data_IF_689619669971
#
_entry.id   IF_689619669971
#
_cell.length_a   1.000
_cell.length_b   1.000
_cell.length_c   1.000
_cell.angle_alpha   90.00
_cell.angle_beta   90.00
_cell.angle_gamma   90.00
#
_symmetry.space_group_name_H-M   'P 1'
#
loop_
_entity.id
_entity.type
_entity.pdbx_description
1 polymer ?
#
# COMPACT_ATOMS: atom_id res chain seq x y z
N UNK A 1 28.10 54.79 -48.07
CA UNK A 1 27.56 56.01 -47.07
C UNK A 1 25.93 55.65 -46.85
N UNK A 2 25.44 55.41 -45.63
CA UNK A 2 24.42 55.70 -44.70
C UNK A 2 25.08 54.77 -43.02
N UNK A 3 24.75 55.65 -42.65
CA UNK A 3 24.74 55.06 -41.01
C UNK A 3 23.43 55.08 -41.12
N UNK A 4 23.10 54.50 -39.73
CA UNK A 4 22.10 54.78 -38.65
C UNK A 4 20.55 54.25 -38.53
N UNK A 5 20.38 52.88 -37.42
CA UNK A 5 19.21 53.24 -36.51
C UNK A 5 19.03 52.04 -35.93
N UNK A 6 19.26 51.96 -34.61
CA UNK A 6 18.23 51.40 -33.71
C UNK A 6 18.11 49.37 -33.33
N UNK A 7 18.56 48.84 -32.56
CA UNK A 7 18.52 48.62 -31.15
C UNK A 7 16.87 48.04 -31.05
N UNK A 8 17.18 46.96 -31.09
CA UNK A 8 15.74 45.85 -29.91
C UNK A 8 16.30 44.99 -29.68
N UNK A 9 16.92 44.78 -28.61
CA UNK A 9 17.17 43.45 -27.76
C UNK A 9 15.70 42.53 -27.38
N UNK A 10 15.36 41.43 -27.92
CA UNK A 10 14.74 40.72 -27.53
C UNK A 10 15.26 39.51 -27.08
N UNK A 11 15.66 39.35 -25.68
CA UNK A 11 16.00 38.28 -24.73
C UNK A 11 15.31 36.85 -25.13
N UNK A 12 16.18 36.47 -26.09
CA UNK A 12 15.83 34.92 -26.13
C UNK A 12 16.18 33.55 -24.69
N UNK A 13 15.54 33.93 -24.09
CA UNK A 13 15.70 33.00 -22.96
C UNK A 13 15.46 31.33 -22.97
N UNK A 14 17.01 31.04 -22.85
CA UNK A 14 17.29 29.23 -23.43
C UNK A 14 16.12 28.40 -22.38
N UNK A 15 15.39 27.79 -22.92
CA UNK A 15 14.62 26.53 -22.39
C UNK A 15 15.31 25.39 -21.82
N UNK A 16 16.09 25.87 -20.94
CA UNK A 16 16.66 24.43 -19.69
C UNK A 16 15.53 23.42 -19.46
N UNK A 17 15.45 22.70 -19.81
CA UNK A 17 14.25 21.37 -19.50
C UNK A 17 15.07 20.88 -18.24
N UNK A 18 14.54 21.71 -17.11
CA UNK A 18 14.75 21.07 -15.64
C UNK A 18 14.55 20.01 -15.62
N UNK A 19 15.45 18.91 -15.87
CA UNK A 19 15.67 17.93 -15.53
C UNK A 19 15.05 17.08 -13.83
N UNK A 20 14.42 16.27 -14.01
CA UNK A 20 13.59 16.17 -12.53
C UNK A 20 14.60 15.36 -11.78
N UNK A 21 15.20 16.48 -11.01
CA UNK A 21 16.17 16.34 -9.59
C UNK A 21 16.10 15.80 -8.80
N UNK A 22 14.27 14.96 -8.60
CA UNK A 22 13.80 14.57 -7.44
C UNK A 22 14.59 13.00 -7.19
N UNK A 23 14.91 12.16 -7.63
CA UNK A 23 15.03 10.82 -7.47
C UNK A 23 16.25 10.22 -6.89
N UNK A 24 17.41 11.56 -7.11
CA UNK A 24 18.87 11.11 -7.00
C UNK A 24 18.92 10.69 -5.29
N UNK A 25 17.79 11.51 -4.50
CA UNK A 25 18.28 11.87 -2.94
C UNK A 25 17.24 10.68 -1.97
N UNK A 26 16.42 9.93 -2.89
CA UNK A 26 15.89 9.10 -2.25
C UNK A 26 16.27 7.62 -2.09
N UNK A 27 17.53 7.21 -3.28
CA UNK A 27 17.71 5.98 -3.31
C UNK A 27 18.84 5.67 -2.52
N UNK A 28 19.69 6.44 -1.29
CA UNK A 28 20.74 6.45 -0.59
C UNK A 28 20.16 5.22 0.79
N UNK A 29 19.09 4.99 0.65
CA UNK A 29 18.38 4.01 2.05
C UNK A 29 17.71 2.79 1.08
N UNK A 30 17.86 2.67 0.08
CA UNK A 30 17.14 1.18 -0.88
C UNK A 30 18.41 0.24 -0.65
N UNK A 31 17.47 -0.75 -0.29
CA UNK A 31 18.23 -1.82 -0.02
C UNK A 31 17.88 -2.66 -1.55
N UNK A 32 19.12 -3.00 -2.44
CA UNK A 32 18.95 -4.24 -3.60
C UNK A 32 18.32 -5.36 -3.12
N UNK A 33 17.57 -5.90 -4.04
CA UNK A 33 16.98 -6.85 -4.05
C UNK A 33 17.23 -7.28 -5.16
N UNK A 34 16.91 -8.80 -5.31
CA UNK A 34 16.82 -10.18 -6.21
C UNK A 34 16.14 -9.37 -7.25
N UNK A 35 16.47 -9.52 -8.98
CA UNK A 35 16.12 -9.49 -10.10
C UNK A 35 15.74 -7.68 -10.20
N UNK A 36 16.41 -6.88 -9.08
CA UNK A 36 16.47 -5.48 -9.32
C UNK A 36 17.20 -5.09 -10.57
N UNK A 37 17.13 -4.50 -11.04
CA UNK A 37 17.81 -3.52 -13.04
C UNK A 37 18.40 -2.44 -12.38
N UNK A 38 19.83 -2.29 -12.50
CA UNK A 38 20.84 -1.39 -11.74
C UNK A 38 21.50 -0.75 -13.01
N UNK A 39 21.83 0.36 -13.16
CA UNK A 39 22.61 0.94 -14.15
C UNK A 39 23.43 1.74 -13.55
N UNK A 40 25.01 1.12 -14.10
CA UNK A 40 26.19 1.02 -12.72
C UNK A 40 27.45 1.88 -14.70
N UNK A 41 27.13 3.18 -13.94
CA UNK A 41 28.20 3.97 -15.02
C UNK A 41 29.32 4.67 -13.99
N UNK A 42 30.92 3.99 -14.95
CA UNK A 42 31.96 4.87 -14.26
C UNK A 42 32.33 5.82 -15.08
N UNK A 43 32.78 6.99 -14.53
CA UNK A 43 33.41 8.20 -14.99
C UNK A 43 34.86 8.10 -15.91
N UNK A 44 34.41 8.46 -16.97
CA UNK A 44 35.68 8.33 -18.32
C UNK A 44 35.50 7.51 -18.73
N UNK A 45 35.01 5.91 -18.51
CA UNK A 45 34.70 4.73 -19.09
C UNK A 45 33.45 4.34 -19.95
N UNK A 46 32.88 4.97 -20.53
CA UNK A 46 31.79 4.67 -21.17
C UNK A 46 31.07 3.11 -21.38
N UNK A 47 32.55 2.63 -22.10
CA UNK A 47 32.44 1.22 -22.41
C UNK A 47 32.34 0.28 -20.78
N UNK A 48 32.46 0.37 -19.61
CA UNK A 48 31.47 -0.07 -18.70
C UNK A 48 30.31 0.38 -18.30
N UNK A 49 29.80 1.16 -19.27
CA UNK A 49 28.38 1.85 -18.60
C UNK A 49 27.19 0.26 -18.80
N UNK A 50 26.25 0.16 -18.29
CA UNK A 50 25.52 -1.06 -18.30
C UNK A 50 24.37 -0.87 -17.07
N UNK A 51 23.49 -1.50 -17.85
CA UNK A 51 22.41 -1.59 -17.50
C UNK A 51 22.30 -3.38 -17.01
N UNK A 52 22.67 -4.04 -15.72
CA UNK A 52 22.73 -5.17 -15.69
C UNK A 52 21.97 -5.47 -14.46
N UNK A 53 21.18 -6.89 -14.47
CA UNK A 53 20.38 -7.16 -13.36
C UNK A 53 20.65 -8.09 -12.19
N UNK A 54 20.41 -7.96 -11.38
CA UNK A 54 21.12 -8.62 -9.79
C UNK A 54 20.47 -10.39 -9.71
N UNK A 55 21.29 -11.05 -10.37
CA UNK A 55 20.56 -12.64 -10.39
C UNK A 55 19.81 -13.10 -9.18
N UNK A 56 19.56 -14.26 -9.62
CA UNK A 56 18.70 -14.66 -8.42
C UNK A 56 19.19 -15.51 -7.03
N UNK A 57 20.82 -15.09 -6.98
CA UNK A 57 21.63 -15.55 -6.24
C UNK A 57 22.32 -14.10 -5.61
N UNK A 58 21.74 -13.48 -6.00
CA UNK A 58 21.99 -11.42 -5.59
C UNK A 58 22.91 -11.22 -5.92
N UNK A 59 23.51 -11.56 -6.91
CA UNK A 59 24.86 -11.24 -7.35
C UNK A 59 24.79 -10.17 -9.11
N UNK A 60 25.45 -9.53 -8.90
CA UNK A 60 25.68 -8.41 -9.86
C UNK A 60 26.87 -8.70 -10.54
N UNK A 61 26.60 -8.88 -12.25
CA UNK A 61 27.33 -9.09 -12.97
C UNK A 61 28.49 -8.07 -13.51
N UNK A 62 29.61 -7.61 -13.72
CA UNK A 62 30.30 -6.10 -14.12
C UNK A 62 31.37 -6.95 -14.99
N UNK A 63 31.63 -6.51 -16.10
CA UNK A 63 33.13 -6.63 -16.82
C UNK A 63 34.29 -6.16 -16.59
N UNK A 64 35.32 -6.79 -16.35
CA UNK A 64 36.60 -6.76 -15.86
C UNK A 64 36.60 -7.27 -14.24
N UNK A 65 35.36 -7.05 -13.17
CA UNK A 65 35.44 -7.32 -11.58
C UNK A 65 34.17 -8.36 -11.48
N UNK A 66 33.95 -8.94 -12.84
CA UNK A 66 32.91 -10.17 -12.75
C UNK A 66 32.17 -10.34 -11.96
N UNK A 67 31.87 -11.31 -10.87
CA UNK A 67 30.51 -11.00 -9.91
C UNK A 67 30.67 -10.01 -8.64
N UNK A 68 29.85 -9.53 -8.43
CA UNK A 68 30.24 -8.78 -6.78
C UNK A 68 28.88 -8.84 -6.19
N UNK A 69 28.04 -9.36 -4.72
CA UNK A 69 27.06 -9.22 -4.39
C UNK A 69 26.35 -8.41 -4.11
N UNK A 70 25.50 -8.19 -4.63
CA UNK A 70 24.18 -7.05 -4.65
C UNK A 70 22.89 -6.61 -3.48
N UNK A 71 22.39 -8.02 -3.68
CA UNK A 71 21.61 -8.33 -2.59
C UNK A 71 21.59 -8.12 -1.67
N UNK A 72 20.86 -7.44 -0.39
CA UNK A 72 20.52 -6.89 0.64
C UNK A 72 21.85 -5.64 1.11
N UNK A 73 22.87 -5.19 0.09
CA UNK A 73 23.06 -3.95 0.15
C UNK A 73 22.72 -2.56 -0.05
N UNK A 74 22.72 -1.44 0.50
CA UNK A 74 22.58 -0.11 -0.13
C UNK A 74 22.69 -0.10 -1.65
N UNK A 75 22.99 1.14 -2.33
CA UNK A 75 23.23 1.74 -3.52
C UNK A 75 24.64 1.70 -3.38
N UNK A 76 24.96 3.04 -1.81
CA UNK A 76 26.38 3.31 -1.46
C UNK A 76 26.94 2.41 -1.52
N UNK A 77 26.51 1.17 -0.49
CA UNK A 77 27.45 0.18 -0.39
C UNK A 77 27.26 -0.96 -1.80
N UNK A 78 26.89 -0.82 -2.17
CA UNK A 78 27.71 -1.84 -3.88
C UNK A 78 28.49 -0.79 -4.22
N UNK A 79 28.07 0.94 -4.55
CA UNK A 79 29.11 1.41 -5.29
C UNK A 79 30.69 1.58 -4.78
N UNK A 80 30.73 1.55 -3.28
CA UNK A 80 32.38 1.61 -2.48
C UNK A 80 33.17 -0.19 -2.92
N UNK A 81 31.69 -0.87 -3.06
CA UNK A 81 32.16 -2.27 -3.06
C UNK A 81 33.07 -2.35 -4.90
N UNK A 82 32.11 -2.09 -5.80
CA UNK A 82 32.32 -1.65 -7.42
C UNK A 82 33.86 -0.80 -7.34
N UNK A 83 33.95 0.12 -6.45
CA UNK A 83 34.93 0.96 -6.76
C UNK A 83 36.36 0.17 -6.37
N UNK A 84 36.01 -0.33 -4.81
CA UNK A 84 37.27 -1.32 -4.54
C UNK A 84 37.70 -2.22 -5.68
N UNK A 85 36.31 -3.11 -5.73
CA UNK A 85 37.16 -3.77 -6.57
C UNK A 85 38.00 -3.33 -8.34
N UNK A 86 37.49 -2.81 -8.79
CA UNK A 86 38.10 -1.63 -10.13
C UNK A 86 39.66 -0.85 -9.80
N UNK A 87 39.48 -0.82 -8.51
CA UNK A 87 40.30 -0.14 -8.30
C UNK A 87 41.86 -1.15 -8.25
N UNK A 88 41.57 -2.30 -7.85
CA UNK A 88 42.77 -3.35 -7.59
C UNK A 88 43.06 -4.30 -8.77
N UNK A 89 43.55 -3.16 -9.38
CA UNK A 89 44.38 -3.55 -10.49
C UNK A 89 43.96 -3.11 -11.91
N UNK A 90 42.69 -2.39 -12.21
CA UNK A 90 42.20 -2.33 -13.25
C UNK A 90 42.28 -0.88 -13.87
N UNK A 91 41.88 0.08 -12.72
CA UNK A 91 41.99 1.52 -12.87
C UNK A 91 42.24 2.44 -11.86
N UNK A 92 42.81 3.49 -12.09
CA UNK A 92 43.58 4.53 -11.12
C UNK A 92 42.13 5.41 -10.36
N UNK A 93 41.83 5.25 -9.01
CA UNK A 93 40.50 6.06 -9.16
C UNK A 93 39.67 6.66 -9.58
N UNK A 94 38.75 5.25 -9.85
CA UNK A 94 37.35 4.70 -10.38
C UNK A 94 36.13 5.85 -9.67
N UNK A 95 36.02 6.44 -10.00
CA UNK A 95 34.43 7.12 -9.84
C UNK A 95 33.15 6.44 -10.42
N UNK A 96 32.41 5.76 -9.46
CA UNK A 96 31.51 4.77 -9.59
C UNK A 96 30.11 4.81 -9.61
N UNK A 97 28.89 5.61 -10.04
CA UNK A 97 27.40 5.89 -9.72
C UNK A 97 26.70 4.87 -10.17
N UNK A 98 26.03 4.05 -8.97
CA UNK A 98 25.09 3.33 -9.43
C UNK A 98 23.88 3.91 -9.43
N UNK A 99 22.68 3.78 -10.27
CA UNK A 99 21.47 3.99 -9.82
C UNK A 99 20.48 3.01 -10.34
N UNK A 100 19.08 2.70 -9.49
CA UNK A 100 18.09 1.50 -10.19
C UNK A 100 17.55 2.22 -10.54
N UNK A 101 17.35 1.28 -11.77
CA UNK A 101 16.41 1.56 -13.06
C UNK A 101 15.10 1.17 -12.84
N UNK A 102 15.15 -0.04 -12.55
CA UNK A 102 13.73 -0.97 -11.99
C UNK A 102 13.74 -1.65 -11.46
N UNK A 103 13.18 -1.38 -10.20
CA UNK A 103 12.86 -1.64 -8.90
C UNK A 103 11.96 -2.83 -8.50
N UNK A 104 12.49 -4.26 -8.80
CA UNK A 104 11.38 -5.76 -9.15
C UNK A 104 11.31 -6.29 -8.15
N UNK A 105 12.13 -6.21 -6.27
CA UNK A 105 12.53 -6.73 -5.48
C UNK A 105 11.52 -6.96 -5.00
N UNK A 106 11.37 -5.53 -4.72
CA UNK A 106 10.14 -4.84 -3.35
C UNK A 106 8.84 -4.82 -3.65
N UNK A 107 8.23 -5.58 -3.83
CA UNK A 107 6.78 -5.74 -4.04
C UNK A 107 5.76 -6.15 -3.12
N UNK A 108 4.59 -5.11 -3.34
CA UNK A 108 3.68 -5.79 -2.47
C UNK A 108 2.34 -6.11 -2.82
N UNK A 109 1.57 -6.91 -2.15
CA UNK A 109 0.01 -7.17 -2.59
C UNK A 109 -1.06 -6.58 -2.38
N UNK A 110 -1.43 -6.26 -3.19
CA UNK A 110 -2.92 -5.36 -2.24
C UNK A 110 -4.00 -6.53 -3.02
N UNK A 111 -4.52 -6.91 -2.14
CA UNK A 111 -5.96 -7.76 -2.63
C UNK A 111 -7.11 -7.88 -2.01
N UNK A 112 -8.52 -8.08 -2.29
CA UNK A 112 -9.89 -7.47 -2.09
C UNK A 112 -10.52 -6.44 -2.75
N UNK A 113 -10.89 -6.01 -2.14
CA UNK A 113 -12.08 -4.48 -2.34
C UNK A 113 -11.21 -3.26 -2.99
N UNK A 114 -10.66 -3.40 -4.07
CA UNK A 114 -9.97 -2.62 -4.97
C UNK A 114 -10.28 -2.20 -6.15
N UNK A 115 -10.06 -1.18 -7.12
CA UNK A 115 -10.30 -1.16 -8.25
C UNK A 115 -9.24 -2.39 -8.43
N UNK A 116 -8.53 -2.22 -8.79
CA UNK A 116 -7.23 -3.07 -9.67
C UNK A 116 -6.59 -4.18 -8.49
N UNK A 117 -6.78 -4.96 -7.61
CA UNK A 117 -6.21 -5.62 -7.27
C UNK A 117 -5.22 -6.56 -7.81
N UNK A 118 -3.68 -6.58 -7.48
CA UNK A 118 -2.71 -7.08 -7.94
C UNK A 118 -1.14 -6.77 -7.01
N UNK A 119 -0.13 -6.83 -7.85
CA UNK A 119 0.91 -6.64 -7.08
C UNK A 119 1.40 -5.75 -7.51
N UNK A 120 2.19 -4.60 -6.73
CA UNK A 120 2.22 -3.58 -7.01
C UNK A 120 3.89 -3.26 -6.66
N UNK A 121 4.58 -2.56 -6.98
CA UNK A 121 6.14 -2.68 -6.79
C UNK A 121 6.31 -0.96 -6.31
N UNK A 122 7.33 -1.30 -5.64
CA UNK A 122 7.99 -0.04 -4.47
C UNK A 122 9.00 0.33 -4.96
N UNK A 123 8.57 1.61 -5.35
CA UNK A 123 10.29 2.37 -6.37
C UNK A 123 10.69 3.16 -4.50
N UNK A 124 9.73 3.74 -3.95
CA UNK A 124 10.50 4.79 -2.92
C UNK A 124 9.35 4.28 -1.34
N UNK A 125 9.40 5.20 -0.55
CA UNK A 125 8.86 5.12 0.84
C UNK A 125 7.40 5.24 0.14
N UNK A 126 6.65 4.33 0.32
CA UNK A 126 5.04 4.17 -0.19
C UNK A 126 4.50 4.04 0.86
N UNK A 127 3.36 5.27 0.85
CA UNK A 127 2.16 5.27 1.98
C UNK A 127 1.00 4.08 1.51
N UNK A 128 0.07 3.53 2.12
CA UNK A 128 -0.98 2.81 1.57
C UNK A 128 -2.22 3.58 1.20
N UNK A 129 -1.63 4.92 1.43
CA UNK A 129 -2.50 5.89 1.02
C UNK A 129 -2.50 6.15 -0.29
N UNK A 130 -1.04 6.19 -1.28
CA UNK A 130 -0.39 6.03 -2.09
C UNK A 130 -0.88 5.30 -2.96
N UNK A 131 -0.34 3.67 -2.19
CA UNK A 131 -0.58 2.65 -3.19
C UNK A 131 -2.18 2.48 -3.34
N UNK A 132 -3.10 2.98 -2.24
CA UNK A 132 -4.77 2.77 -2.72
C UNK A 132 -4.96 3.80 -3.98
N UNK A 133 -4.41 4.86 -4.02
CA UNK A 133 -4.41 5.73 -5.20
C UNK A 133 -4.17 5.14 -6.12
N UNK A 134 -2.95 4.41 -6.66
CA UNK A 134 -2.35 3.96 -7.52
C UNK A 134 -3.57 2.42 -7.88
N UNK A 135 -4.02 2.08 -7.09
CA UNK A 135 -4.94 1.02 -7.23
C UNK A 135 -6.16 1.86 -8.05
N UNK A 136 -6.23 3.12 -7.98
CA UNK A 136 -8.03 3.67 -8.51
C UNK A 136 -8.79 3.87 -7.37
N UNK A 137 -8.43 3.38 -6.11
CA UNK A 137 -9.38 3.70 -4.59
C UNK A 137 -10.21 2.17 -4.33
N UNK A 138 -10.68 2.36 -3.33
CA UNK A 138 -11.82 1.23 -3.14
C UNK A 138 -12.85 1.09 -3.92
N UNK A 139 -13.39 0.08 -3.66
CA UNK A 139 -14.53 -0.34 -4.24
C UNK A 139 -16.24 0.14 -3.55
N UNK A 140 -17.31 0.22 -4.26
CA UNK A 140 -18.59 0.75 -3.48
C UNK A 140 -18.85 -0.57 -2.32
N UNK A 141 -18.05 -1.75 -2.67
CA UNK A 141 -18.75 -2.69 -1.67
C UNK A 141 -17.31 -3.24 -0.68
N UNK A 142 -16.57 -2.19 -0.69
CA UNK A 142 -15.14 -2.50 0.52
C UNK A 142 -15.73 -1.93 1.59
N UNK A 143 -15.49 -2.70 2.92
CA UNK A 143 -14.96 -2.16 4.39
C UNK A 143 -14.47 -1.25 4.70
N UNK A 144 -14.42 -0.93 6.02
CA UNK A 144 -13.95 0.23 6.14
C UNK A 144 -12.64 -0.41 7.29
N UNK A 145 -12.27 -1.82 6.74
CA UNK A 145 -11.18 -1.98 7.48
C UNK A 145 -10.06 -2.48 6.75
N UNK A 146 -8.52 -1.91 6.88
CA UNK A 146 -8.11 -3.23 6.31
C UNK A 146 -7.17 -3.65 6.71
N UNK A 147 -6.39 -4.83 6.31
CA UNK A 147 -5.69 -5.76 6.89
C UNK A 147 -4.00 -5.67 6.37
N UNK A 148 -3.46 -5.19 6.81
CA UNK A 148 -1.80 -5.42 6.54
C UNK A 148 -1.36 -6.64 7.26
N UNK A 149 -1.04 -7.60 6.34
CA UNK A 149 -0.09 -8.45 6.99
C UNK A 149 1.44 -8.20 6.74
N UNK A 150 2.23 -7.98 7.45
CA UNK A 150 3.69 -7.98 7.44
C UNK A 150 4.50 -9.25 7.32
N UNK A 151 4.91 -9.93 6.53
CA UNK A 151 5.54 -11.71 6.67
C UNK A 151 6.58 -11.05 8.04
N UNK A 152 6.89 -11.78 8.59
CA UNK A 152 8.25 -11.43 9.60
C UNK A 152 9.51 -11.71 8.80
N UNK A 153 10.41 -10.52 8.44
CA UNK A 153 11.47 -10.94 7.74
C UNK A 153 12.25 -12.21 7.94
N UNK A 154 12.09 -13.42 7.25
CA UNK A 154 12.86 -14.12 7.63
C UNK A 154 14.59 -13.43 7.88
N UNK A 155 14.70 -13.21 9.30
CA UNK A 155 16.15 -13.15 9.61
C UNK A 155 17.16 -13.78 9.52
N UNK A 156 17.87 -13.75 8.07
CA UNK A 156 18.89 -14.87 8.13
C UNK A 156 20.01 -14.34 9.06
N UNK A 157 19.75 -14.50 10.02
CA UNK A 157 20.38 -14.53 10.92
C UNK A 157 20.70 -16.26 11.61
N UNK A 158 21.78 -16.81 10.64
CA UNK A 158 22.21 -18.44 11.59
C UNK A 158 22.37 -18.39 13.29
N UNK A 159 21.39 -17.88 14.13
CA UNK A 159 21.59 -17.90 15.32
C UNK A 159 20.12 -19.15 15.47
N UNK A 160 20.58 -20.13 16.28
CA UNK A 160 19.36 -21.11 16.73
C UNK A 160 18.38 -20.11 18.03
N UNK A 161 17.04 -19.89 17.42
CA UNK A 161 16.24 -19.60 18.27
C UNK A 161 15.37 -20.79 18.67
N UNK A 162 15.19 -20.94 19.80
CA UNK A 162 14.20 -22.10 20.31
C UNK A 162 12.89 -22.21 19.66
N UNK A 163 12.27 -23.08 18.89
CA UNK A 163 11.06 -23.42 17.99
C UNK A 163 10.47 -22.39 18.27
N UNK A 164 9.68 -21.92 19.45
CA UNK A 164 8.75 -21.28 19.87
C UNK A 164 8.21 -19.83 19.38
N UNK A 165 8.78 -18.98 19.36
CA UNK A 165 8.89 -17.69 18.44
C UNK A 165 9.09 -17.86 17.51
N UNK A 166 9.10 -18.66 16.12
CA UNK A 166 9.11 -18.78 14.72
C UNK A 166 7.91 -18.30 14.17
N UNK A 167 8.32 -17.12 13.71
CA UNK A 167 6.90 -16.46 12.41
C UNK A 167 5.55 -15.64 13.16
N UNK A 168 5.74 -14.92 13.75
CA UNK A 168 4.51 -14.03 14.17
C UNK A 168 4.87 -13.47 12.87
N UNK A 169 3.79 -13.54 11.82
CA UNK A 169 3.42 -12.51 10.87
C UNK A 169 3.18 -11.31 11.84
N UNK A 170 3.18 -9.83 11.07
CA UNK A 170 2.62 -8.89 12.12
C UNK A 170 1.22 -8.02 11.50
N UNK A 171 0.54 -8.76 12.05
CA UNK A 171 -1.19 -8.17 11.10
C UNK A 171 -1.54 -6.51 12.12
N UNK A 172 -1.42 -5.44 10.82
CA UNK A 172 -1.99 -4.53 11.58
C UNK A 172 -3.14 -4.24 10.90
N UNK A 173 -4.36 -4.09 11.83
CA UNK A 173 -5.33 -3.80 11.37
C UNK A 173 -5.61 -1.97 11.39
N UNK A 174 -6.20 -1.65 10.28
CA UNK A 174 -6.71 -0.35 10.20
C UNK A 174 -8.21 0.39 9.98
N UNK A 175 -8.51 0.89 10.03
CA UNK A 175 -9.70 1.67 10.21
C UNK A 175 -9.93 3.10 9.22
N UNK A 176 -10.30 2.37 7.76
CA UNK A 176 -10.83 3.62 7.22
C UNK A 176 -11.29 4.91 7.10
N UNK A 177 -11.90 5.04 7.97
CA UNK A 177 -12.42 6.43 8.17
C UNK A 177 -11.43 7.27 8.89
N UNK A 178 -10.47 6.75 9.90
CA UNK A 178 -9.12 7.84 10.18
C UNK A 178 -8.68 8.50 8.91
N UNK A 179 -8.44 7.56 7.74
CA UNK A 179 -7.74 7.96 6.22
C UNK A 179 -8.83 8.90 5.63
N UNK A 180 -9.54 9.26 5.33
CA UNK A 180 -11.08 10.22 4.49
C UNK A 180 -10.81 11.43 5.67
N UNK A 181 -10.48 11.51 6.88
CA UNK A 181 -10.24 12.64 7.46
C UNK A 181 -8.89 13.14 8.04
N UNK A 182 -7.82 12.43 6.93
CA UNK A 182 -6.16 13.17 7.32
C UNK A 182 -5.91 12.90 8.86
N UNK A 183 -5.87 11.61 9.66
CA UNK A 183 -5.26 11.22 10.76
C UNK A 183 -3.68 10.56 10.60
N UNK A 184 -2.95 11.24 11.35
CA UNK A 184 -1.41 10.18 10.89
C UNK A 184 -1.54 8.67 10.61
N UNK A 185 -2.61 8.14 11.15
CA UNK A 185 -2.31 6.79 10.81
C UNK A 185 -2.52 5.95 9.33
N UNK A 186 -3.28 7.25 7.97
CA UNK A 186 -3.37 7.25 6.69
C UNK A 186 -1.93 7.05 6.29
N UNK A 187 -0.43 7.89 6.82
CA UNK A 187 0.80 7.39 6.33
C UNK A 187 0.82 6.40 7.13
N UNK A 188 0.40 5.23 7.07
CA UNK A 188 1.25 3.68 7.12
C UNK A 188 2.42 3.73 6.03
N UNK A 189 3.37 3.20 6.21
CA UNK A 189 4.59 3.04 5.53
C UNK A 189 4.78 1.84 4.95
N UNK A 190 3.98 0.77 3.71
CA UNK A 190 4.70 -0.05 3.72
C UNK A 190 6.09 -0.69 3.82
N UNK A 191 6.03 -2.36 3.86
CA UNK A 191 7.17 -2.28 3.61
C UNK A 191 7.47 -3.55 2.42
N UNK A 192 8.82 -3.96 1.75
CA UNK A 192 8.70 -4.95 0.67
C UNK A 192 7.91 -5.98 1.17
N UNK A 193 6.96 -7.01 0.92
CA UNK A 193 6.34 -7.84 1.47
C UNK A 193 5.59 -7.78 1.63
N UNK A 194 4.84 -6.94 2.31
CA UNK A 194 3.70 -6.55 2.80
C UNK A 194 2.32 -6.99 2.27
N UNK A 195 1.27 -7.37 2.93
CA UNK A 195 0.17 -8.11 2.27
C UNK A 195 -0.84 -7.04 2.82
N UNK A 196 -2.05 -6.18 1.37
CA UNK A 196 -2.67 -5.22 2.50
C UNK A 196 -3.80 -5.94 1.51
N UNK A 197 -5.05 -6.66 2.53
CA UNK A 197 -5.78 -6.70 2.48
C UNK A 197 -7.37 -6.13 2.37
N UNK A 198 -8.62 -5.81 2.05
CA UNK A 198 -9.23 -4.83 1.42
C UNK A 198 -10.90 -6.25 1.94
N UNK A 199 -10.85 -6.38 2.67
CA UNK A 199 -12.15 -7.10 2.70
C UNK A 199 -13.24 -6.62 2.36
N UNK A 200 -14.51 -7.18 2.10
CA UNK A 200 -15.59 -6.62 1.57
C UNK A 200 -16.89 -6.03 2.71
N UNK A 201 -17.86 -5.04 2.92
CA UNK A 201 -17.92 -4.31 3.82
C UNK A 201 -19.21 -6.02 4.41
N UNK A 202 -19.10 -6.16 5.70
CA UNK A 202 -20.07 -6.50 6.32
C UNK A 202 -21.46 -6.03 6.21
N UNK A 203 -22.36 -6.91 5.70
CA UNK A 203 -24.05 -6.33 5.73
C UNK A 203 -24.59 -6.37 6.68
N UNK A 204 -26.08 -6.14 7.09
CA UNK A 204 -26.93 -6.37 7.76
C UNK A 204 -28.10 -6.07 7.25
N UNK A 205 -29.75 -6.25 7.66
CA UNK A 205 -30.74 -6.17 6.85
C UNK A 205 -31.56 -5.77 7.60
N UNK A 206 -32.63 -5.09 6.78
CA UNK A 206 -33.68 -4.35 7.41
C UNK A 206 -34.99 -4.81 6.70
N UNK A 207 -35.89 -5.38 7.98
CA UNK A 207 -37.34 -5.91 7.07
C UNK A 207 -38.17 -5.54 8.13
N UNK A 208 -39.38 -5.64 7.58
CA UNK A 208 -40.61 -4.89 8.34
C UNK A 208 -41.25 -3.83 7.86
N UNK A 209 -42.16 -3.45 8.99
CA UNK A 209 -42.01 -1.98 8.61
C UNK A 209 -41.22 -1.12 9.23
N UNK A 210 -40.62 -1.04 7.93
CA UNK A 210 -39.73 0.92 7.66
C UNK A 210 -40.07 1.08 6.50
N UNK A 211 -39.75 2.59 6.31
CA UNK A 211 -39.55 3.30 4.92
C UNK A 211 -38.88 2.49 3.59
N UNK A 212 -37.65 2.10 4.03
CA UNK A 212 -37.12 1.28 2.45
C UNK A 212 -36.63 -0.14 3.25
N UNK A 213 -37.06 -1.03 3.63
CA UNK A 213 -36.19 -2.79 4.04
C UNK A 213 -35.43 -3.37 2.51
N UNK A 214 -34.10 -3.70 3.15
CA UNK A 214 -32.91 -3.81 2.41
C UNK A 214 -32.45 -4.36 2.84
N UNK A 215 -30.94 -4.30 2.44
CA UNK A 215 -30.00 -4.66 2.55
C UNK A 215 -28.70 -3.04 2.82
N UNK A 216 -28.18 -3.12 4.31
CA UNK A 216 -27.19 -2.49 4.56
C UNK A 216 -25.65 -2.92 4.63
N UNK A 217 -25.07 -1.22 4.52
CA UNK A 217 -23.49 -1.72 4.81
C UNK A 217 -23.22 -1.71 6.30
N UNK A 218 -23.30 -2.60 7.24
CA UNK A 218 -22.64 -2.31 8.72
C UNK A 218 -21.40 -1.93 8.81
N UNK A 219 -21.30 -1.01 10.02
CA UNK A 219 -20.71 0.05 10.03
C UNK A 219 -20.21 -0.41 11.79
N UNK A 220 -18.66 -0.47 12.35
CA UNK A 220 -18.38 -0.38 13.59
C UNK A 220 -19.57 0.11 14.74
N UNK A 221 -20.03 -0.58 15.37
CA UNK A 221 -20.79 0.63 16.85
C UNK A 221 -21.85 1.02 16.58
N UNK A 222 -22.31 -0.01 15.37
CA UNK A 222 -23.82 0.29 14.60
C UNK A 222 -24.88 -0.25 15.53
N UNK A 223 -25.85 0.59 15.98
CA UNK A 223 -26.91 0.94 16.24
C UNK A 223 -28.20 0.15 15.81
N UNK A 224 -29.04 -0.11 16.58
CA UNK A 224 -30.50 -0.50 16.06
C UNK A 224 -31.15 1.16 15.45
N UNK A 225 -31.13 1.70 16.72
CA UNK A 225 -31.66 3.07 15.96
C UNK A 225 -31.37 3.75 14.68
N UNK A 226 -29.81 2.98 14.42
CA UNK A 226 -28.97 3.80 13.31
C UNK A 226 -29.59 2.89 12.23
N UNK A 227 -29.71 1.62 12.01
CA UNK A 227 -30.08 0.77 11.39
C UNK A 227 -31.45 1.30 10.53
N UNK A 228 -32.35 1.45 11.45
CA UNK A 228 -33.97 1.46 11.07
C UNK A 228 -34.13 3.03 10.43
N UNK A 229 -32.89 3.94 10.95
CA UNK A 229 -32.24 5.38 10.00
C UNK A 229 -31.94 5.41 9.13
N UNK A 230 -31.25 4.43 8.79
CA UNK A 230 -30.86 3.98 7.25
C UNK A 230 -31.81 3.78 6.44
N UNK A 231 -32.73 2.54 7.09
CA UNK A 231 -33.69 2.35 6.23
C UNK A 231 -35.01 3.42 6.33
N UNK A 232 -34.82 4.72 6.12
CA UNK A 232 -35.34 5.55 6.03
C UNK A 232 -36.57 6.32 7.93
N UNK A 233 -36.54 5.22 7.93
CA UNK A 233 -37.40 5.14 9.74
C UNK A 233 -38.69 4.04 9.59
N UNK A 234 -39.05 4.12 11.37
CA UNK A 234 -40.51 3.09 10.93
C UNK A 234 -41.60 3.59 9.65
N UNK A 235 -42.24 2.81 9.19
CA UNK A 235 -43.60 3.00 8.57
C UNK A 235 -44.71 3.73 9.30
N UNK A 236 -46.04 4.39 9.20
CA UNK A 236 -46.74 4.93 9.85
C UNK A 236 -47.44 3.84 10.83
N UNK A 237 -46.63 2.78 10.21
CA UNK A 237 -47.75 1.34 10.90
C UNK A 237 -46.48 0.80 11.41
N UNK A 238 -45.57 1.49 11.37
CA UNK A 238 -44.27 0.45 11.99
C UNK A 238 -44.32 0.73 13.78
N UNK A 239 -43.92 -0.20 14.59
CA UNK A 239 -43.41 -0.39 15.67
C UNK A 239 -42.11 -0.51 16.19
N UNK A 240 -41.62 0.67 16.33
CA UNK A 240 -40.10 0.67 16.73
C UNK A 240 -39.75 0.20 17.69
N UNK A 241 -40.44 0.43 19.12
CA UNK A 241 -40.21 -0.22 20.01
C UNK A 241 -40.00 -2.00 20.34
N UNK A 242 -40.63 -2.36 19.77
CA UNK A 242 -41.07 -3.75 19.22
C UNK A 242 -39.93 -4.68 18.27
N UNK A 243 -39.25 -3.95 18.31
CA UNK A 243 -38.07 -3.88 17.18
C UNK A 243 -37.24 -5.83 17.67
N UNK A 244 -37.35 -6.59 16.51
CA UNK A 244 -36.87 -7.67 17.48
C UNK A 244 -35.31 -7.88 15.87
N UNK A 245 -34.23 -8.51 16.59
CA UNK A 245 -33.11 -9.23 16.31
C UNK A 245 -33.35 -10.34 15.65
N UNK A 246 -32.80 -10.89 14.36
CA UNK A 246 -32.99 -12.09 14.34
C UNK A 246 -31.20 -12.56 14.16
N UNK A 247 -30.38 -13.20 15.24
CA UNK A 247 -29.22 -13.50 14.88
C UNK A 247 -29.02 -14.67 14.65
N UNK A 248 -28.12 -15.08 13.82
CA UNK A 248 -27.97 -16.42 13.30
C UNK A 248 -26.25 -16.49 14.15
N UNK A 249 -26.89 -17.44 15.33
CA UNK A 249 -25.38 -18.07 15.90
C UNK A 249 -25.58 -19.80 15.99
N UNK A 250 -24.66 -20.34 15.39
CA UNK A 250 -23.64 -21.98 15.87
C UNK A 250 -24.56 -22.32 14.58
N UNK A 251 -25.39 -21.93 13.44
CA UNK A 251 -26.71 -22.51 12.92
C UNK A 251 -28.29 -22.50 13.62
N UNK A 252 -28.25 -22.10 14.88
CA UNK A 252 -29.33 -21.62 15.34
C UNK A 252 -29.59 -20.13 15.29
N UNK A 253 -31.20 -19.46 14.65
CA UNK A 253 -31.44 -18.41 14.47
C UNK A 253 -32.24 -17.57 15.82
N UNK A 254 -31.39 -17.27 16.49
CA UNK A 254 -32.12 -16.82 18.28
C UNK A 254 -32.62 -14.92 18.18
N UNK A 255 -34.08 -15.02 18.14
CA UNK A 255 -35.31 -13.88 17.96
C UNK A 255 -34.87 -13.41 19.67
N UNK A 256 -34.53 -12.21 19.32
CA UNK A 256 -33.97 -11.13 20.03
C UNK A 256 -35.00 -9.98 20.24
N UNK A 257 -35.64 -9.49 21.45
CA UNK A 257 -36.43 -8.42 21.69
C UNK A 257 -35.16 -7.68 22.05
N UNK A 258 -35.28 -6.05 21.16
CA UNK A 258 -34.03 -5.61 20.84
C UNK A 258 -34.73 -3.88 21.60
N UNK A 259 -33.86 -3.50 22.49
CA UNK A 259 -33.77 -1.78 22.49
C UNK A 259 -33.42 -0.77 21.65
N UNK A 260 -33.30 0.35 21.30
CA UNK A 260 -33.16 1.37 20.45
C UNK A 260 -31.00 1.12 20.43
N UNK A 261 -30.19 1.38 21.59
CA UNK A 261 -29.26 1.45 21.70
C UNK A 261 -28.62 -0.09 21.75
N UNK A 262 -28.94 -1.16 21.30
CA UNK A 262 -28.36 -2.37 21.14
C UNK A 262 -27.66 -2.21 20.14
N UNK A 263 -26.66 -3.13 20.17
CA UNK A 263 -25.93 -3.35 19.13
C UNK A 263 -25.98 -4.20 17.74
N UNK A 264 -26.14 -4.01 16.62
CA UNK A 264 -26.23 -4.37 15.88
C UNK A 264 -24.78 -5.47 15.28
N UNK A 265 -25.06 -6.41 14.81
CA UNK A 265 -23.63 -7.27 14.33
C UNK A 265 -23.97 -7.79 12.79
N UNK A 266 -22.95 -7.70 12.31
CA UNK A 266 -22.92 -8.60 10.93
C UNK A 266 -23.98 -9.82 10.70
N UNK A 267 -24.43 -9.49 9.89
CA UNK A 267 -25.50 -10.87 9.15
C UNK A 267 -26.78 -10.72 10.11
N UNK A 268 -27.01 -9.84 10.74
CA UNK A 268 -28.36 -9.47 11.70
C UNK A 268 -29.34 -9.26 10.77
N UNK A 269 -30.31 -9.61 11.45
CA UNK A 269 -31.79 -9.15 10.53
C UNK A 269 -32.41 -8.23 11.60
N UNK A 270 -32.61 -6.88 11.30
CA UNK A 270 -33.47 -6.25 12.23
C UNK A 270 -34.91 -6.32 11.29
N UNK A 271 -35.59 -6.82 12.49
CA UNK A 271 -36.71 -6.47 12.01
C UNK A 271 -38.00 -5.92 12.60
N UNK A 272 -38.56 -4.85 12.10
CA UNK A 272 -39.50 -3.74 12.51
C UNK A 272 -41.14 -4.41 12.48
N UNK A 273 -41.95 -5.38 13.75
CA UNK A 273 -43.12 -5.20 13.55
C UNK A 273 -44.28 -4.08 13.36
N UNK A 274 -45.39 -4.81 12.80
CA UNK A 274 -46.39 -3.92 12.44
C UNK A 274 -46.73 -3.32 13.98
N UNK A 275 -47.39 -2.18 14.06
CA UNK A 275 -47.97 -1.46 15.27
C UNK A 275 -49.70 -2.26 14.98
N UNK A 276 -49.87 -2.72 16.02
CA UNK A 276 -51.45 -2.89 16.47
C UNK A 276 -52.29 -2.14 17.77
N UNK A 277 -52.98 -1.39 17.07
CA UNK A 277 -53.56 -0.16 18.32
C UNK A 277 -54.11 -1.14 18.79
#
# INVERSE_FOLDING_TARGET
MSYLSMLLSALLVGAFVLGDTASAAEDGNYIIGHQDILEVSVWGQPDLQRKAEVSREGSLSLPLIGQIRAAGLSVFELEKAIEAKLADGFLKNPEVAVSVVTYQSQKVFLLGEVRKPGPYVLSARTTLTALLAEAGGLTDKAGNEITITRPAAAQTKETPVPLAEAAQSQTFTRNLDTFKSGGAEANFVLAAGDTVYVPEAKRFFVTGEVRKPGVFKWETGMTVRQAISLAGGPSERGAPNRTEIIRGKDGAEEKLRSKMPDAVLPDDVVKVPLSYF
#
